data_IF_751624750482
#
_entry.id   IF_751624750482
#
_cell.length_a   1.000
_cell.length_b   1.000
_cell.length_c   1.000
_cell.angle_alpha   90.00
_cell.angle_beta   90.00
_cell.angle_gamma   90.00
#
_symmetry.space_group_name_H-M   'P 1'
#
loop_
_entity.id
_entity.type
_entity.pdbx_description
1 polymer ?
#
# COMPACT_ATOMS: atom_id res chain seq x y z
N UNK A 1 -15.35 -20.03 1.79
CA UNK A 1 -14.27 -19.37 0.95
C UNK A 1 -12.79 -19.69 1.69
N UNK A 2 -12.22 -19.89 2.69
CA UNK A 2 -11.16 -19.82 3.08
C UNK A 2 -10.46 -21.41 2.68
N UNK A 3 -11.83 -22.27 2.85
CA UNK A 3 -11.31 -23.63 3.00
C UNK A 3 -10.58 -23.97 1.72
N UNK A 4 -10.95 -23.09 0.63
CA UNK A 4 -10.27 -23.17 -1.06
C UNK A 4 -9.41 -22.21 -1.28
N UNK A 5 -8.94 -21.64 -0.28
CA UNK A 5 -7.52 -20.98 -0.20
C UNK A 5 -6.10 -21.89 -0.55
N UNK A 6 -4.93 -21.27 -1.45
CA UNK A 6 -4.17 -22.21 -1.44
C UNK A 6 -2.69 -21.01 -1.71
N UNK A 7 -1.92 -21.26 -1.48
CA UNK A 7 -0.69 -20.65 -1.73
C UNK A 7 -0.28 -19.33 -1.03
N UNK A 8 -0.16 -18.74 -1.23
CA UNK A 8 -0.26 -17.03 -0.96
C UNK A 8 -1.80 -16.58 -0.43
N UNK A 9 -1.68 -15.80 0.59
CA UNK A 9 -3.12 -14.67 0.84
C UNK A 9 -3.67 -13.78 1.51
N UNK A 10 -3.48 -12.57 1.00
CA UNK A 10 -3.80 -11.36 1.49
C UNK A 10 -4.74 -11.06 2.34
N UNK A 11 -4.80 -10.06 3.50
CA UNK A 11 -5.31 -9.79 4.42
C UNK A 11 -5.67 -8.35 4.17
N UNK A 12 -6.13 -7.60 4.28
CA UNK A 12 -6.30 -5.96 4.45
C UNK A 12 -6.98 -5.57 5.72
N UNK A 13 -6.30 -5.08 6.48
CA UNK A 13 -6.71 -4.36 7.56
C UNK A 13 -6.52 -2.54 7.58
N UNK A 14 -7.21 -2.14 8.48
CA UNK A 14 -7.31 -0.90 8.74
C UNK A 14 -6.98 0.10 10.10
N UNK A 15 -5.61 0.18 9.65
CA UNK A 15 -4.72 1.18 10.39
C UNK A 15 -5.50 2.35 11.68
N UNK A 16 -6.08 3.31 10.86
CA UNK A 16 -6.86 4.17 11.13
C UNK A 16 -8.31 4.12 11.43
N UNK A 17 -8.84 3.23 12.57
CA UNK A 17 -9.78 3.09 13.06
C UNK A 17 -10.32 4.15 13.70
N UNK A 18 -11.50 4.54 13.53
CA UNK A 18 -11.99 5.85 14.56
C UNK A 18 -12.76 5.80 15.55
N UNK A 19 -13.15 4.34 15.45
CA UNK A 19 -14.18 3.77 16.45
C UNK A 19 -13.58 3.01 17.59
N UNK A 20 -12.64 3.49 17.90
CA UNK A 20 -11.76 3.31 19.17
C UNK A 20 -10.99 1.69 18.78
N UNK A 21 -10.82 0.42 17.99
CA UNK A 21 -10.67 -0.48 18.41
C UNK A 21 -9.79 -0.59 17.32
N UNK A 22 -9.02 -1.75 17.38
CA UNK A 22 -7.63 -1.99 16.95
C UNK A 22 -8.18 -2.51 15.60
N UNK A 23 -6.49 -2.82 14.68
CA UNK A 23 -6.95 -3.03 13.37
C UNK A 23 -7.36 -4.66 13.15
N UNK A 24 -6.54 -6.00 13.76
CA UNK A 24 -7.33 -6.97 13.78
C UNK A 24 -8.27 -7.30 15.38
N UNK A 25 -8.95 -8.07 15.63
CA UNK A 25 -9.80 -8.31 16.59
C UNK A 25 -10.17 -10.53 16.82
N UNK A 26 -9.95 -10.22 17.45
CA UNK A 26 -10.16 -11.98 18.29
C UNK A 26 -11.28 -12.53 17.72
N UNK A 27 -12.55 -11.28 17.78
CA UNK A 27 -13.93 -12.21 17.63
C UNK A 27 -14.12 -11.89 16.16
N UNK A 28 -13.24 -11.46 15.55
CA UNK A 28 -13.82 -11.18 14.09
C UNK A 28 -14.23 -12.32 13.13
N UNK A 29 -14.77 -11.88 12.28
CA UNK A 29 -14.97 -13.37 10.97
C UNK A 29 -13.77 -14.21 10.79
N UNK A 30 -12.56 -13.09 10.21
CA UNK A 30 -11.60 -13.90 10.00
C UNK A 30 -11.11 -14.50 10.66
N UNK A 31 -11.03 -14.17 12.13
CA UNK A 31 -10.18 -14.86 13.36
C UNK A 31 -10.88 -16.34 13.84
N UNK A 32 -12.55 -16.27 13.62
CA UNK A 32 -13.34 -17.35 14.21
C UNK A 32 -13.82 -18.23 13.12
N UNK A 33 -13.51 -17.76 11.30
CA UNK A 33 -14.03 -18.70 10.34
C UNK A 33 -13.39 -18.79 9.85
N UNK A 34 -12.43 -18.04 9.23
CA UNK A 34 -11.42 -17.96 7.96
C UNK A 34 -10.01 -18.51 8.35
N UNK A 35 -9.57 -17.84 9.24
CA UNK A 35 -8.35 -19.09 9.86
C UNK A 35 -8.07 -19.71 10.05
N UNK A 36 -9.14 -20.31 11.01
CA UNK A 36 -8.86 -21.79 11.06
C UNK A 36 -9.17 -23.06 10.17
N UNK A 37 -9.89 -22.35 8.77
CA UNK A 37 -10.07 -22.93 7.70
C UNK A 37 -9.31 -23.01 6.69
N UNK A 38 -8.08 -21.83 7.16
CA UNK A 38 -7.11 -21.74 5.97
C UNK A 38 -5.85 -23.02 5.89
N UNK A 39 -6.36 -23.68 6.93
CA UNK A 39 -5.09 -24.88 7.35
C UNK A 39 -6.31 -26.29 6.66
N UNK A 40 -7.57 -26.10 6.36
CA UNK A 40 -8.16 -27.37 5.69
C UNK A 40 -7.70 -28.47 4.82
N UNK A 41 -6.85 -29.03 5.35
CA UNK A 41 -6.42 -30.79 4.82
C UNK A 41 -6.21 -30.48 2.73
N UNK A 42 -4.50 -30.89 3.06
CA UNK A 42 -4.72 -31.56 1.02
C UNK A 42 -2.59 -30.92 0.89
N UNK A 43 -2.31 -31.94 -0.25
CA UNK A 43 -0.91 -31.22 -0.15
C UNK A 43 -1.27 -29.66 -0.91
N UNK A 44 -2.29 -29.58 -1.33
CA UNK A 44 -2.09 -27.73 -1.14
C UNK A 44 -3.07 -26.67 -0.26
N UNK A 45 -1.97 -26.19 0.45
CA UNK A 45 -2.44 -25.11 1.24
C UNK A 45 -2.06 -23.75 1.45
N UNK A 46 -2.75 -23.04 1.82
CA UNK A 46 -1.86 -21.52 2.63
C UNK A 46 -0.38 -21.97 2.74
N UNK A 47 0.54 -21.12 2.76
CA UNK A 47 1.58 -21.15 3.12
C UNK A 47 1.97 -19.67 3.48
N UNK A 48 1.82 -18.55 2.95
CA UNK A 48 1.77 -17.37 3.34
C UNK A 48 0.74 -16.21 3.70
N UNK A 49 0.30 -15.50 5.04
CA UNK A 49 -0.33 -14.90 4.68
C UNK A 49 0.09 -13.48 5.05
N UNK A 50 0.08 -12.61 4.10
CA UNK A 50 0.37 -10.57 3.75
C UNK A 50 -0.78 -10.03 4.11
N UNK A 51 -0.22 -9.80 5.27
CA UNK A 51 -1.47 -8.53 5.70
C UNK A 51 -0.76 -6.92 5.36
N UNK A 52 -1.36 -6.69 4.74
CA UNK A 52 -1.52 -5.33 4.34
C UNK A 52 -2.39 -4.20 4.92
N UNK A 53 -1.88 -3.43 5.65
CA UNK A 53 -1.96 -2.71 6.91
C UNK A 53 -2.32 -1.05 5.93
N UNK A 54 -3.47 -0.84 6.00
CA UNK A 54 -3.49 0.55 5.42
C UNK A 54 -4.34 1.56 6.18
N UNK A 55 -3.35 3.17 5.86
CA UNK A 55 -3.77 3.82 7.17
C UNK A 55 -4.54 4.86 6.04
N UNK A 56 -5.58 5.64 6.63
CA UNK A 56 -6.67 6.49 5.97
C UNK A 56 -5.75 7.68 5.57
N UNK A 57 -5.20 8.20 4.13
CA UNK A 57 -5.00 9.53 4.22
C UNK A 57 -5.48 10.67 4.77
N UNK A 58 -4.66 11.59 5.69
CA UNK A 58 -4.86 12.63 6.81
C UNK A 58 -5.80 12.04 8.10
N UNK A 59 -5.70 10.88 8.06
CA UNK A 59 -6.20 10.61 9.25
C UNK A 59 -5.54 9.65 10.44
N UNK A 60 -5.73 9.83 11.59
CA UNK A 60 -5.17 9.53 12.95
C UNK A 60 -4.30 7.86 12.50
N UNK A 61 -3.44 7.88 12.72
CA UNK A 61 -2.47 6.15 12.49
C UNK A 61 -2.84 5.51 14.02
N UNK A 62 -3.84 4.73 14.51
CA UNK A 62 -4.10 3.49 15.24
C UNK A 62 -3.19 2.42 15.92
N UNK A 63 -2.56 2.39 14.78
CA UNK A 63 -1.77 0.94 15.21
C UNK A 63 -0.64 0.51 13.59
N UNK A 64 0.23 0.18 13.86
CA UNK A 64 1.46 -0.22 13.16
C UNK A 64 1.47 -1.86 12.78
N UNK A 65 2.53 -2.13 11.90
CA UNK A 65 2.85 -3.71 11.55
C UNK A 65 3.63 -3.85 12.74
N UNK A 66 3.75 -5.20 13.15
CA UNK A 66 4.82 -5.46 14.33
C UNK A 66 3.86 -4.39 15.79
N UNK A 67 2.75 -3.46 15.40
CA UNK A 67 2.29 -3.66 17.44
C UNK A 67 0.97 -4.29 17.90
N UNK A 68 0.32 -3.88 18.72
CA UNK A 68 -0.59 -4.27 19.25
C UNK A 68 -1.25 -5.32 19.27
N UNK A 69 -2.43 -5.67 18.05
CA UNK A 69 -3.14 -6.53 17.78
C UNK A 69 -2.40 -6.98 17.11
N UNK A 70 -1.77 -6.76 16.02
CA UNK A 70 -0.88 -7.42 15.05
C UNK A 70 0.06 -8.31 15.35
N UNK A 71 0.85 -8.27 16.22
CA UNK A 71 1.57 -8.66 16.89
C UNK A 71 0.92 -10.11 17.59
N UNK A 72 -0.45 -10.37 18.10
CA UNK A 72 -1.35 -11.04 18.33
C UNK A 72 -1.79 -11.50 17.14
N UNK A 73 -1.88 -11.22 16.22
CA UNK A 73 -1.93 -11.94 14.74
C UNK A 73 -1.40 -12.62 14.43
N UNK A 74 -0.21 -12.05 14.59
CA UNK A 74 1.24 -12.53 14.23
C UNK A 74 1.53 -14.08 14.55
N UNK A 75 1.50 -13.86 15.53
CA UNK A 75 1.52 -15.41 16.94
C UNK A 75 0.33 -16.06 16.37
N UNK A 76 -1.33 -16.09 16.09
CA UNK A 76 -2.06 -16.55 15.89
C UNK A 76 -1.70 -17.22 15.04
N UNK A 77 -1.51 -16.95 13.45
CA UNK A 77 -1.15 -17.21 12.35
C UNK A 77 0.08 -18.17 12.30
N UNK A 78 0.97 -17.88 12.87
CA UNK A 78 2.19 -18.86 13.26
C UNK A 78 1.96 -20.11 13.51
N UNK A 79 1.20 -20.04 14.78
CA UNK A 79 0.42 -21.32 15.33
C UNK A 79 0.12 -21.82 13.98
N UNK A 80 -0.90 -21.37 13.50
CA UNK A 80 -1.55 -22.61 12.07
C UNK A 80 0.05 -22.97 10.84
N UNK A 81 1.66 -22.85 11.27
CA UNK A 81 2.34 -22.80 10.58
C UNK A 81 2.24 -21.94 9.16
N UNK A 82 1.78 -21.55 9.00
CA UNK A 82 1.67 -20.27 8.08
C UNK A 82 2.54 -18.89 8.50
N UNK A 83 3.57 -19.23 7.33
CA UNK A 83 4.67 -17.86 7.25
C UNK A 83 3.80 -16.14 7.29
N UNK A 84 3.94 -15.08 8.26
CA UNK A 84 3.49 -13.63 8.29
C UNK A 84 4.16 -12.96 7.97
N UNK A 85 3.79 -12.06 6.93
CA UNK A 85 4.03 -10.62 6.38
C UNK A 85 3.21 -9.44 6.81
N UNK A 86 3.93 -8.55 7.51
CA UNK A 86 2.97 -7.45 7.05
C UNK A 86 3.93 -5.95 6.72
N UNK A 87 2.91 -5.77 5.85
CA UNK A 87 3.61 -4.00 5.23
C UNK A 87 2.20 -2.87 5.93
N UNK A 88 2.87 -1.94 5.94
CA UNK A 88 2.08 -0.89 6.04
C UNK A 88 1.90 0.00 4.90
N UNK A 89 0.73 0.30 4.54
CA UNK A 89 0.63 1.28 2.96
C UNK A 89 1.84 0.95 1.99
N UNK A 90 1.28 -0.17 1.61
CA UNK A 90 1.80 -0.29 0.26
C UNK A 90 1.23 0.96 -0.89
N UNK A 91 2.32 0.84 -1.68
CA UNK A 91 2.32 2.67 -2.63
C UNK A 91 1.39 2.40 -3.26
N UNK A 92 0.79 1.33 -4.06
CA UNK A 92 -0.21 0.62 -5.19
C UNK A 92 -1.62 0.93 -4.23
N UNK A 93 -2.03 0.74 -2.86
CA UNK A 93 -2.95 0.85 -2.25
C UNK A 93 -3.24 2.24 -1.73
N UNK A 94 -2.15 2.83 -1.36
CA UNK A 94 -2.12 4.25 -0.76
C UNK A 94 -2.71 5.31 -2.21
N UNK A 95 -1.81 4.68 -3.06
CA UNK A 95 -2.68 5.23 -4.45
C UNK A 95 -4.16 5.15 -5.01
N UNK A 96 -4.47 4.28 -4.42
CA UNK A 96 -6.25 3.60 -4.99
C UNK A 96 -6.39 4.69 -3.87
N UNK A 97 -6.89 4.09 -2.44
CA UNK A 97 -7.19 5.55 -1.65
C UNK A 97 -7.27 6.72 -1.98
N UNK A 98 -6.66 7.07 -2.80
CA UNK A 98 -6.39 8.39 -3.29
C UNK A 98 -7.49 9.53 -4.06
N UNK A 99 -7.98 8.36 -4.41
CA UNK A 99 -8.70 8.88 -5.69
C UNK A 99 -10.01 10.07 -4.92
N UNK A 100 -10.37 10.35 -3.78
CA UNK A 100 -11.21 11.06 -3.16
C UNK A 100 -10.54 12.31 -2.48
N UNK A 101 -9.50 11.78 -1.85
CA UNK A 101 -8.49 13.27 -1.18
C UNK A 101 -6.85 13.47 -2.42
N UNK A 102 -7.13 13.90 -3.16
CA UNK A 102 -5.34 13.84 -3.61
C UNK A 102 -4.58 14.73 -3.15
N UNK A 103 -4.65 15.51 -2.21
CA UNK A 103 -4.23 16.42 -1.74
C UNK A 103 -3.79 16.17 -0.83
N UNK A 104 -4.03 14.93 0.01
CA UNK A 104 -3.33 14.85 1.25
C UNK A 104 -1.87 14.62 0.97
N UNK A 105 -1.25 14.37 2.29
CA UNK A 105 0.54 14.26 2.28
C UNK A 105 0.90 13.04 1.42
N UNK A 106 0.42 11.81 2.05
CA UNK A 106 0.62 10.52 1.74
C UNK A 106 0.66 9.84 0.24
N UNK A 107 -0.89 11.09 -0.09
CA UNK A 107 -1.07 10.67 -1.73
C UNK A 107 -0.09 11.51 -3.04
N UNK A 108 0.37 12.18 -2.14
CA UNK A 108 1.49 13.32 -2.78
C UNK A 108 2.40 12.42 -3.03
N UNK A 109 3.10 12.07 -2.07
CA UNK A 109 4.03 10.99 -1.46
C UNK A 109 4.12 9.14 -2.58
N UNK A 110 3.00 9.07 -2.48
CA UNK A 110 2.44 7.93 -3.23
C UNK A 110 2.72 7.88 -4.80
N UNK A 111 2.11 8.76 -5.13
CA UNK A 111 2.82 8.79 -6.81
C UNK A 111 3.85 9.53 -6.82
N UNK A 112 4.75 10.49 -6.06
CA UNK A 112 6.51 10.42 -6.49
C UNK A 112 6.92 9.15 -6.25
N UNK A 113 6.48 8.17 -5.45
CA UNK A 113 7.41 7.30 -5.22
C UNK A 113 6.91 6.07 -6.59
N UNK A 114 5.95 5.86 -7.27
CA UNK A 114 5.14 5.03 -8.41
C UNK A 114 5.67 5.65 -9.73
N UNK A 115 6.13 7.43 -9.71
CA UNK A 115 6.38 7.63 -10.78
C UNK A 115 8.03 7.69 -11.09
N UNK A 116 8.81 7.47 -9.85
CA UNK A 116 9.99 7.39 -9.78
C UNK A 116 10.54 5.89 -9.94
N UNK A 117 9.19 5.05 -10.01
CA UNK A 117 9.60 3.46 -10.07
C UNK A 117 9.32 3.13 -11.67
N UNK A 118 7.86 3.88 -12.26
CA UNK A 118 7.62 3.83 -13.55
C UNK A 118 8.65 4.57 -14.82
N UNK A 119 9.15 5.97 -14.10
CA UNK A 119 10.52 6.32 -14.86
C UNK A 119 11.72 5.47 -14.80
N UNK A 120 11.91 4.88 -13.83
CA UNK A 120 13.25 3.78 -13.75
C UNK A 120 12.82 3.06 -14.70
N UNK A 121 11.70 2.00 -14.34
CA UNK A 121 11.21 0.97 -15.55
C UNK A 121 10.89 1.37 -17.18
N UNK A 122 10.50 2.54 -17.27
CA UNK A 122 10.47 2.73 -19.18
C UNK A 122 11.85 2.88 -19.44
N UNK A 123 12.54 4.32 -18.61
CA UNK A 123 13.52 4.69 -18.99
C UNK A 123 14.91 4.60 -18.34
N UNK A 124 14.65 3.17 -17.97
CA UNK A 124 16.35 2.17 -17.73
C UNK A 124 17.38 2.51 -17.71
N UNK A 125 18.10 3.66 -16.81
CA UNK A 125 19.13 4.08 -16.61
C UNK A 125 19.27 6.14 -17.53
N UNK A 126 18.55 6.77 -17.42
CA UNK A 126 19.44 8.13 -17.41
C UNK A 126 19.44 8.73 -16.75
N UNK A 127 20.68 9.34 -16.43
CA UNK A 127 20.66 10.43 -15.67
C UNK A 127 19.85 11.55 -16.77
N UNK A 128 18.95 11.68 -16.41
CA UNK A 128 18.06 13.02 -17.03
C UNK A 128 18.27 14.11 -15.98
N UNK A 129 19.35 14.89 -15.79
CA UNK A 129 19.47 16.24 -15.52
C UNK A 129 18.65 17.01 -15.88
N UNK A 130 17.23 16.99 -15.29
CA UNK A 130 16.14 18.48 -15.17
C UNK A 130 17.39 19.61 -15.13
N UNK A 131 18.15 19.99 -16.09
CA UNK A 131 18.65 21.27 -16.10
C UNK A 131 16.94 22.14 -16.88
N UNK A 132 16.96 22.92 -16.11
CA UNK A 132 15.80 23.90 -16.03
C UNK A 132 16.78 24.85 -17.22
N UNK A 133 17.07 24.50 -18.42
CA UNK A 133 17.52 25.68 -18.98
C UNK A 133 16.53 26.73 -19.69
N UNK A 134 16.91 28.02 -18.60
CA UNK A 134 16.34 29.01 -18.82
C UNK A 134 16.17 29.44 -20.20
N UNK A 135 16.72 29.29 -21.58
CA UNK A 135 16.77 29.53 -22.60
C UNK A 135 15.35 29.05 -23.47
N UNK A 136 14.86 28.58 -22.73
CA UNK A 136 13.57 28.00 -23.90
C UNK A 136 12.34 28.55 -23.77
N UNK A 137 12.65 29.11 -22.44
CA UNK A 137 11.46 30.66 -21.89
C UNK A 137 11.92 31.55 -22.56
N UNK A 138 13.19 32.01 -22.77
CA UNK A 138 13.34 33.33 -23.65
C UNK A 138 13.01 33.05 -25.53
N UNK A 139 13.30 31.85 -26.16
CA UNK A 139 12.92 31.75 -27.10
C UNK A 139 11.23 32.02 -27.68
N UNK A 140 10.14 31.53 -26.50
CA UNK A 140 8.64 31.61 -26.70
C UNK A 140 8.51 33.18 -26.52
N UNK A 141 9.02 33.27 -26.01
CA UNK A 141 8.96 35.51 -25.69
C UNK A 141 9.32 36.11 -26.97
N UNK A 142 10.29 35.29 -27.80
CA UNK A 142 10.96 36.45 -28.88
C UNK A 142 10.01 36.00 -30.06
N UNK A 143 9.27 34.62 -30.45
CA UNK A 143 8.91 34.45 -30.90
C UNK A 143 6.85 34.79 -31.22
N UNK A 144 6.37 35.01 -29.89
CA UNK A 144 5.27 35.88 -29.78
C UNK A 144 5.24 37.94 -30.08
N UNK A 145 6.45 38.08 -29.89
CA UNK A 145 6.95 39.33 -30.04
C UNK A 145 6.96 39.62 -31.60
N UNK A 146 7.26 38.51 -32.50
CA UNK A 146 7.62 39.08 -33.88
C UNK A 146 6.60 38.73 -34.54
N UNK A 147 4.99 37.58 -33.95
CA UNK A 147 3.96 37.53 -34.68
C UNK A 147 2.78 39.30 -34.25
N UNK A 148 3.27 40.27 -33.43
CA UNK A 148 2.22 40.94 -33.34
C UNK A 148 2.92 42.72 -33.61
N UNK A 149 3.76 42.63 -34.89
CA UNK A 149 4.08 43.75 -35.31
C UNK A 149 3.86 43.78 -36.91
#
# INVERSE_FOLDING_TARGET
FAEKAVGEVYLVLNGSRTDGQLSFRNNSYFAKYELPNLQRTGIFRVTKLNVLLLHSPDQQVVEKCGEKSLIYLETLVQSYQIEYLCKDDPEELILMMCSDNWEARECQLARQVLRKEWDKKLFGKSNVNYHHSISFLILFSFLVNYFIL
#
